data_IF_744088173176
#
_entry.id   IF_744088173176
#
_cell.length_a   1.000
_cell.length_b   1.000
_cell.length_c   1.000
_cell.angle_alpha   90.00
_cell.angle_beta   90.00
_cell.angle_gamma   90.00
#
_symmetry.space_group_name_H-M   'P 1'
#
loop_
_entity.id
_entity.type
_entity.pdbx_description
1 polymer ?
#
# COMPACT_ATOMS: atom_id res chain seq x y z
N UNK A 1 12.81 11.53 5.78
CA UNK A 1 11.08 12.09 5.49
C UNK A 1 11.30 11.09 4.07
N UNK A 2 10.38 10.73 3.48
CA UNK A 2 9.66 10.71 2.25
C UNK A 2 9.73 11.54 0.83
N UNK A 3 10.43 11.10 0.06
CA UNK A 3 10.46 12.53 -0.81
C UNK A 3 8.98 12.93 -1.51
N UNK A 4 8.88 13.68 -1.66
CA UNK A 4 7.95 15.00 -2.68
C UNK A 4 7.15 13.63 -3.74
N UNK A 5 8.13 13.37 -4.34
CA UNK A 5 7.82 12.80 -5.72
C UNK A 5 7.11 11.48 -5.45
N UNK A 6 7.64 10.45 -4.38
CA UNK A 6 6.54 9.20 -3.75
C UNK A 6 5.68 9.61 -3.25
N UNK A 7 5.15 10.20 -2.55
CA UNK A 7 4.21 11.20 -1.70
C UNK A 7 3.06 11.36 -2.73
N UNK A 8 3.08 11.65 -4.01
CA UNK A 8 2.33 12.39 -4.94
C UNK A 8 1.82 10.97 -6.16
N UNK A 9 2.99 10.13 -5.94
CA UNK A 9 2.54 8.41 -6.53
C UNK A 9 1.64 8.29 -6.24
N UNK A 10 1.48 7.68 -4.64
CA UNK A 10 0.88 6.92 -3.95
C UNK A 10 -0.23 7.62 -3.76
N UNK A 11 -0.43 9.05 -3.54
CA UNK A 11 -1.69 10.05 -3.38
C UNK A 11 -2.54 9.47 -4.68
N UNK A 12 -2.06 9.43 -5.98
CA UNK A 12 -2.86 10.00 -7.06
C UNK A 12 -3.28 8.22 -7.90
N UNK A 13 -2.89 7.71 -6.83
CA UNK A 13 -3.49 5.99 -7.33
C UNK A 13 -4.37 5.57 -6.39
N UNK A 14 -5.21 4.85 -6.56
CA UNK A 14 -6.13 4.20 -5.84
C UNK A 14 -6.18 2.48 -4.93
N UNK A 15 -5.44 2.20 -6.28
CA UNK A 15 -5.65 0.38 -6.07
C UNK A 15 -3.84 -0.26 -5.49
N UNK A 16 -4.01 -0.69 -5.10
CA UNK A 16 -2.52 -1.38 -4.62
C UNK A 16 -2.92 -2.94 -4.89
N UNK A 17 -2.08 -3.82 -5.06
CA UNK A 17 -1.75 -4.94 -5.48
C UNK A 17 -0.78 -5.52 -4.16
N UNK A 18 -1.53 -6.09 -3.07
CA UNK A 18 -1.06 -6.63 -1.50
C UNK A 18 -0.47 -8.04 -1.79
N UNK A 19 0.62 -8.27 -1.32
CA UNK A 19 1.13 -9.62 -1.20
C UNK A 19 1.18 -9.95 0.32
N UNK A 20 0.85 -11.13 0.77
CA UNK A 20 0.83 -11.66 2.05
C UNK A 20 1.43 -13.30 1.74
N UNK A 21 1.94 -13.49 3.08
CA UNK A 21 2.63 -14.90 2.76
C UNK A 21 1.82 -16.27 3.84
N UNK A 22 1.41 -17.33 3.64
CA UNK A 22 0.88 -17.75 4.53
C UNK A 22 1.93 -18.63 5.66
N UNK A 23 1.27 -19.51 5.92
CA UNK A 23 2.32 -20.59 6.91
C UNK A 23 3.12 -21.06 6.34
N UNK A 24 3.28 -21.92 5.09
CA UNK A 24 4.06 -22.63 4.79
C UNK A 24 5.11 -21.50 3.85
N UNK A 25 5.03 -20.11 3.93
CA UNK A 25 6.08 -19.42 2.96
C UNK A 25 5.49 -19.01 1.84
N UNK A 26 4.15 -19.42 0.92
CA UNK A 26 3.72 -19.19 0.03
C UNK A 26 3.19 -17.85 -0.07
N UNK A 27 3.51 -16.96 -1.09
CA UNK A 27 3.17 -15.92 -1.05
C UNK A 27 1.44 -15.93 -1.99
N UNK A 28 0.89 -15.02 -1.81
CA UNK A 28 -0.46 -14.65 -2.37
C UNK A 28 -0.60 -13.15 -2.72
N UNK A 29 -1.12 -12.91 -3.83
CA UNK A 29 -1.83 -11.38 -3.91
C UNK A 29 -3.22 -11.34 -4.28
N UNK A 30 -3.56 -9.96 -3.39
CA UNK A 30 -5.10 -9.03 -4.09
C UNK A 30 -5.02 -7.76 -3.83
N UNK A 31 -5.69 -7.54 -5.11
CA UNK A 31 -5.80 -5.95 -4.87
C UNK A 31 -6.88 -5.27 -4.33
N UNK A 32 -6.11 -4.27 -3.40
CA UNK A 32 -7.02 -3.70 -2.28
C UNK A 32 -7.31 -1.89 -2.93
N UNK A 33 -8.15 -0.92 -2.94
CA UNK A 33 -8.47 0.01 -2.22
C UNK A 33 -7.58 0.55 -1.28
N UNK A 34 -7.47 2.06 -1.65
CA UNK A 34 -6.33 2.44 -0.37
C UNK A 34 -6.62 3.81 -0.05
N UNK A 35 -6.24 4.50 0.86
CA UNK A 35 -6.33 6.01 1.14
C UNK A 35 -4.88 6.05 1.79
N UNK A 36 -3.99 6.95 1.34
CA UNK A 36 -2.59 7.17 2.36
C UNK A 36 -2.35 8.11 3.09
N UNK A 37 -2.12 8.42 4.28
CA UNK A 37 -1.78 9.26 5.49
C UNK A 37 -0.56 9.49 5.45
N UNK A 38 0.00 10.20 4.54
CA UNK A 38 1.56 10.83 4.42
C UNK A 38 2.22 11.19 5.71
N UNK A 39 1.43 11.73 6.47
CA UNK A 39 1.82 12.49 8.14
C UNK A 39 2.28 11.72 8.77
N UNK A 40 2.02 9.80 8.79
CA UNK A 40 2.24 9.00 9.67
C UNK A 40 2.68 8.41 8.04
N UNK A 41 3.08 8.28 7.34
CA UNK A 41 3.59 7.19 6.32
C UNK A 41 3.05 5.96 6.94
N UNK A 42 1.26 5.72 6.08
CA UNK A 42 0.90 4.39 6.15
C UNK A 42 -0.01 4.23 5.13
N UNK A 43 -0.26 3.39 4.64
CA UNK A 43 -1.45 3.00 3.49
C UNK A 43 -2.44 1.94 4.14
N UNK A 44 -3.73 2.39 4.09
CA UNK A 44 -4.84 2.48 4.68
C UNK A 44 -5.43 1.20 3.83
N UNK A 45 -6.49 0.23 4.00
CA UNK A 45 -7.14 -0.63 3.49
C UNK A 45 -7.84 -1.02 4.14
N UNK A 46 -9.29 -1.89 3.51
CA UNK A 46 -10.40 -2.35 4.24
C UNK A 46 -9.92 -4.12 3.61
N UNK A 47 -10.08 -5.05 4.83
CA UNK A 47 -10.31 -6.82 4.25
C UNK A 47 -11.27 -7.27 5.07
N UNK A 48 -12.31 -7.68 4.87
CA UNK A 48 -13.14 -8.78 5.84
C UNK A 48 -12.03 -9.50 6.09
N UNK A 49 -12.40 -10.27 7.32
CA UNK A 49 -11.80 -11.21 8.02
C UNK A 49 -11.55 -12.90 7.54
N UNK A 50 -12.49 -12.75 6.99
CA UNK A 50 -12.94 -14.02 6.00
C UNK A 50 -12.16 -14.24 4.32
N UNK A 51 -11.62 -12.97 4.35
CA UNK A 51 -10.74 -13.02 3.23
C UNK A 51 -9.27 -13.69 3.06
N UNK A 52 -8.92 -14.77 2.61
CA UNK A 52 -7.46 -15.13 2.43
C UNK A 52 -6.33 -14.49 3.46
N UNK A 53 -6.36 -13.31 2.74
CA UNK A 53 -4.88 -12.38 2.82
C UNK A 53 -5.85 -11.74 4.21
N UNK A 54 -6.72 -11.18 4.57
CA UNK A 54 -6.15 -10.63 6.33
C UNK A 54 -6.02 -11.71 7.23
N UNK A 55 -6.29 -13.10 6.92
CA UNK A 55 -5.94 -14.31 7.61
C UNK A 55 -4.54 -14.70 7.48
N UNK A 56 -4.01 -14.56 6.69
CA UNK A 56 -2.57 -14.74 6.61
C UNK A 56 -1.53 -13.23 7.52
N UNK A 57 -2.62 -12.13 6.97
CA UNK A 57 -1.52 -10.86 7.78
C UNK A 57 -1.86 -11.11 8.64
N UNK A 58 -3.26 -11.78 9.89
CA UNK A 58 -3.14 -11.75 11.43
C UNK A 58 -2.16 -12.70 12.08
N UNK A 59 -1.42 -13.82 10.86
CA UNK A 59 -0.24 -14.76 11.19
C UNK A 59 0.78 -13.94 10.91
N UNK A 60 1.13 -13.46 10.17
CA UNK A 60 2.31 -13.17 9.62
C UNK A 60 2.02 -11.64 9.35
N UNK A 61 2.61 -10.54 10.00
CA UNK A 61 2.37 -8.88 9.38
C UNK A 61 3.60 -8.57 8.38
N UNK A 62 3.98 -9.72 8.01
CA UNK A 62 5.08 -9.01 6.65
C UNK A 62 4.37 -8.87 5.66
N UNK A 63 4.46 -7.95 5.03
CA UNK A 63 3.51 -7.75 3.33
C UNK A 63 4.63 -7.03 2.82
N UNK A 64 3.87 -7.10 0.98
CA UNK A 64 4.62 -6.02 0.18
C UNK A 64 3.48 -5.65 -0.35
N UNK A 65 3.55 -4.39 -1.12
CA UNK A 65 2.77 -4.04 -1.93
C UNK A 65 3.17 -3.43 -3.36
N UNK A 66 2.45 -3.42 -4.20
CA UNK A 66 2.96 -2.60 -5.43
C UNK A 66 1.87 -1.66 -6.13
N UNK A 67 1.82 -0.59 -6.25
CA UNK A 67 1.48 0.46 -7.04
C UNK A 67 1.47 0.80 -8.27
N UNK A 68 1.28 0.50 -10.01
CA UNK A 68 1.04 0.82 -10.65
C UNK A 68 0.60 1.61 -11.59
N UNK A 69 1.49 2.55 -12.48
CA UNK A 69 0.62 3.53 -13.23
C UNK A 69 0.66 2.27 -14.73
N UNK A 70 -0.84 2.19 -15.19
CA UNK A 70 -0.78 1.20 -16.54
C UNK A 70 -0.52 2.07 -17.42
N UNK A 71 0.37 1.45 -18.30
CA UNK A 71 0.52 2.28 -19.40
C UNK A 71 1.57 1.25 -20.48
N UNK A 72 1.29 1.38 -21.87
CA UNK A 72 1.58 1.00 -22.87
C UNK A 72 2.77 1.43 -23.55
N UNK A 73 3.61 2.44 -22.66
CA UNK A 73 4.55 3.43 -23.16
C UNK A 73 5.89 2.71 -22.28
N UNK A 74 6.68 2.36 -22.55
CA UNK A 74 7.97 1.78 -21.27
C UNK A 74 8.60 3.06 -21.27
N UNK A 75 8.72 4.17 -21.87
CA UNK A 75 9.28 5.14 -20.89
C UNK A 75 8.26 5.93 -20.31
N UNK A 76 7.01 5.76 -19.48
CA UNK A 76 6.48 6.20 -19.06
C UNK A 76 6.30 4.99 -17.60
N UNK A 77 6.71 4.29 -17.77
CA UNK A 77 6.46 3.06 -16.91
C UNK A 77 7.11 3.83 -15.39
N UNK A 78 6.05 4.19 -14.70
CA UNK A 78 6.17 4.11 -13.07
C UNK A 78 5.31 3.44 -12.12
N UNK A 79 5.83 3.23 -10.98
CA UNK A 79 5.42 2.06 -10.13
C UNK A 79 6.74 1.80 -8.64
N UNK A 80 5.49 1.86 -7.49
CA UNK A 80 5.92 1.86 -6.57
C UNK A 80 6.21 0.20 -5.59
N UNK A 81 6.96 0.11 -5.12
CA UNK A 81 7.12 -0.93 -4.47
C UNK A 81 7.13 -0.60 -3.18
N UNK A 82 6.75 -0.99 -2.07
CA UNK A 82 6.83 -1.41 -0.60
C UNK A 82 6.91 -2.61 0.33
N UNK A 83 7.56 -2.72 0.87
CA UNK A 83 7.46 -3.71 2.06
C UNK A 83 7.46 -3.43 3.40
N UNK A 84 6.71 -3.97 4.43
CA UNK A 84 6.44 -3.43 5.76
C UNK A 84 5.83 -4.06 6.53
N UNK A 85 4.98 -3.53 7.55
CA UNK A 85 4.31 -4.91 8.48
C UNK A 85 2.94 -4.40 8.13
N UNK A 86 1.75 -4.94 8.16
CA UNK A 86 0.32 -5.15 8.24
C UNK A 86 -0.19 -5.29 9.72
N UNK A 87 -1.47 -3.92 10.10
CA UNK A 87 -1.28 -4.20 11.51
C UNK A 87 -2.96 -4.01 11.30
N UNK A 88 -3.85 -4.18 12.49
CA UNK A 88 -5.37 -3.73 12.27
C UNK A 88 -5.31 -1.83 12.74
N UNK A 89 -6.12 -1.25 11.83
CA UNK A 89 -6.29 0.33 11.73
C UNK A 89 -6.79 0.47 12.83
N UNK A 90 -6.36 1.77 13.49
CA UNK A 90 -6.93 2.62 14.50
C UNK A 90 -7.91 3.72 13.69
N UNK A 91 -8.62 4.67 14.66
CA UNK A 91 -9.27 5.49 14.34
C UNK A 91 -8.89 6.26 13.34
N UNK A 92 -8.24 7.36 13.60
CA UNK A 92 -7.55 7.87 12.51
C UNK A 92 -7.42 7.14 10.72
N UNK A 93 -7.04 6.29 11.00
CA UNK A 93 -6.64 5.00 9.97
C UNK A 93 -8.56 4.85 8.99
N UNK A 94 -9.03 4.99 10.21
CA UNK A 94 -10.44 4.57 9.70
C UNK A 94 -11.13 6.62 8.64
N UNK A 95 -10.57 7.53 9.73
CA UNK A 95 -11.22 8.54 9.07
C UNK A 95 -10.60 8.20 7.91
N UNK A 96 -8.84 8.61 7.41
CA UNK A 96 -8.56 8.80 6.34
C UNK A 96 -9.12 7.81 5.01
N UNK A 97 -9.52 6.79 5.68
CA UNK A 97 -10.11 6.16 4.57
C UNK A 97 -11.26 6.28 4.24
N UNK A 98 -12.24 6.84 4.64
CA UNK A 98 -13.67 7.39 4.84
C UNK A 98 -13.60 8.76 4.34
N UNK A 99 -12.46 9.35 4.47
CA UNK A 99 -12.36 10.82 3.97
C UNK A 99 -12.28 10.69 2.52
N UNK A 100 -11.34 9.46 1.65
CA UNK A 100 -11.03 9.06 0.71
C UNK A 100 -12.49 8.49 -0.59
N UNK A 101 -12.88 7.62 0.17
CA UNK A 101 -14.04 6.55 0.02
C UNK A 101 -15.62 6.86 1.10
N UNK A 102 -16.05 8.14 0.67
CA UNK A 102 -16.96 8.47 1.90
C UNK A 102 -18.31 7.33 1.52
N UNK A 103 -18.23 6.61 0.66
CA UNK A 103 -19.40 5.63 0.44
C UNK A 103 -19.15 4.58 1.48
N UNK A 104 -18.06 4.32 1.72
CA UNK A 104 -17.47 3.77 2.62
C UNK A 104 -18.16 3.31 3.84
N UNK A 105 -18.72 4.67 4.42
CA UNK A 105 -18.91 5.30 6.06
C UNK A 105 -20.56 4.18 6.49
N UNK A 106 -21.24 3.65 5.06
CA UNK A 106 -22.16 2.95 5.53
C UNK A 106 -22.34 1.70 5.38
N UNK A 107 -21.04 0.95 5.52
CA UNK A 107 -20.95 -0.86 5.68
C UNK A 107 -19.97 -0.44 6.99
N UNK A 108 -19.83 -1.84 7.59
CA UNK A 108 -19.10 -2.28 8.68
C UNK A 108 -17.51 -2.41 8.18
N UNK A 109 -16.93 -1.64 8.43
CA UNK A 109 -15.42 -1.68 7.89
C UNK A 109 -14.76 -2.76 8.92
N UNK A 110 -13.79 -3.25 8.41
CA UNK A 110 -12.12 -3.61 8.89
C UNK A 110 -11.13 -3.29 8.39
N UNK A 111 -10.96 -2.54 9.07
CA UNK A 111 -9.83 -1.42 8.88
C UNK A 111 -8.15 -2.16 8.82
N UNK A 112 -8.03 -1.96 8.07
CA UNK A 112 -5.84 -2.43 7.75
C UNK A 112 -5.07 -1.36 7.63
N UNK A 113 -3.73 -1.15 7.78
CA UNK A 113 -2.77 -0.16 7.55
C UNK A 113 -1.37 -1.01 7.43
N UNK A 114 -0.95 -0.27 6.77
CA UNK A 114 0.85 -1.07 6.56
C UNK A 114 1.96 0.10 6.60
N UNK A 115 2.54 -0.54 7.93
CA UNK A 115 3.67 0.58 7.75
C UNK A 115 4.93 0.35 7.04
N UNK A 116 5.09 1.05 6.38
CA UNK A 116 6.27 0.82 5.69
C UNK A 116 7.56 0.91 6.03
N UNK A 117 8.75 -0.12 5.58
CA UNK A 117 9.78 0.06 6.27
C UNK A 117 10.90 0.27 5.22
N UNK A 118 10.21 -0.26 3.66
CA UNK A 118 11.02 0.28 2.50
C UNK A 118 10.31 0.93 1.32
N UNK A 119 10.55 1.93 0.37
CA UNK A 119 9.64 2.11 -0.50
C UNK A 119 10.71 2.36 -1.34
N UNK A 120 10.13 1.74 -2.80
CA UNK A 120 10.77 2.49 -3.94
C UNK A 120 10.77 2.79 -5.28
N UNK A 121 10.26 3.79 -5.72
CA UNK A 121 9.32 4.11 -6.61
C UNK A 121 10.44 4.10 -8.03
N UNK A 122 10.59 3.71 -8.99
CA UNK A 122 10.70 3.40 -10.47
C UNK A 122 10.27 4.81 -10.90
N UNK A 123 10.79 5.64 -11.63
CA UNK A 123 10.00 6.42 -12.63
C UNK A 123 10.73 6.59 -14.04
N UNK A 124 10.25 6.23 -15.40
CA UNK A 124 11.44 6.66 -16.78
C UNK A 124 11.32 7.34 -17.03
N UNK A 125 10.53 8.40 -16.55
CA UNK A 125 10.15 9.82 -17.28
C UNK A 125 10.99 11.16 -16.41
N UNK A 126 11.98 10.13 -14.99
CA UNK A 126 12.84 10.96 -14.98
C UNK A 126 13.96 10.21 -15.16
N UNK A 127 14.19 9.64 -16.07
CA UNK A 127 15.48 8.76 -16.91
C UNK A 127 15.35 7.29 -16.69
N UNK A 128 15.73 6.53 -17.84
CA UNK A 128 15.10 5.12 -18.00
C UNK A 128 15.50 4.60 -16.63
N UNK A 129 14.85 3.98 -15.97
CA UNK A 129 15.43 3.00 -14.90
C UNK A 129 15.65 4.36 -13.82
N UNK A 130 15.65 4.96 -13.57
CA UNK A 130 15.29 6.00 -12.00
C UNK A 130 14.64 5.81 -11.28
N UNK A 131 15.48 5.71 -10.24
CA UNK A 131 14.91 5.02 -8.81
C UNK A 131 14.68 5.89 -7.86
N UNK A 132 13.92 6.18 -6.90
CA UNK A 132 14.07 7.04 -5.73
C UNK A 132 13.79 5.99 -4.43
N UNK A 133 14.27 5.99 -3.36
CA UNK A 133 14.47 5.13 -2.44
C UNK A 133 14.03 5.83 -0.81
N UNK A 134 12.73 5.20 -0.11
CA UNK A 134 13.13 5.68 0.93
C UNK A 134 13.26 4.37 2.15
N UNK A 135 13.39 4.15 3.08
CA UNK A 135 13.84 3.44 4.40
C UNK A 135 13.33 3.60 5.81
N UNK A 136 13.01 2.98 6.40
CA UNK A 136 12.65 3.41 7.60
C UNK A 136 13.90 3.59 8.57
N UNK A 137 14.68 3.94 9.47
CA UNK A 137 15.56 4.18 10.69
C UNK A 137 15.07 3.21 11.44
N UNK A 138 14.09 2.28 11.64
CA UNK A 138 13.86 1.62 12.91
C UNK A 138 14.75 0.14 12.07
#
# INVERSE_FOLDING_TARGET
MVDERIIKFIKRHHTLNLATVSAEGLPYCAACFYAYDNKRNRLIFTSDEATRHAQEMAKNPNVACAITLETRIVGKVQGVQICGKAERGDEEDKRQYIKRFPYAAVAPLTIWAIEPSFIKLTDNTLGFGKKLIWESKK
#
